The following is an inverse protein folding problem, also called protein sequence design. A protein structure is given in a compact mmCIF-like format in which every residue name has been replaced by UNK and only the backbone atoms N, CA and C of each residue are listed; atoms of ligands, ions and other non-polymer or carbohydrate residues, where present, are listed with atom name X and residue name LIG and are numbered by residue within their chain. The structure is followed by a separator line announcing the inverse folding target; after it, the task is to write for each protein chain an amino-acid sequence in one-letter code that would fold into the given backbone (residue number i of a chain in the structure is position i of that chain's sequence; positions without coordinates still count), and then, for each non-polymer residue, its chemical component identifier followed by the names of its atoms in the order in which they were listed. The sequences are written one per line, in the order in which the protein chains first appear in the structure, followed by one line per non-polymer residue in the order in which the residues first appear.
data_IF_091898616681
#
_entry.id   IF_091898616681
#
_cell.length_a   1.000
_cell.length_b   1.000
_cell.length_c   1.000
_cell.angle_alpha   90.00
_cell.angle_beta   90.00
_cell.angle_gamma   90.00
#
_symmetry.space_group_name_H-M   'P 1'
#
loop_
_entity.id
_entity.type
_entity.pdbx_description
1 polymer ?
#
# COMPACT_ATOMS: atom_id res chain seq x y z
N UNK A 1 -32.79 -0.58 -36.96
CA UNK A 1 -32.46 0.01 -35.38
C UNK A 1 -31.04 -0.94 -34.93
N UNK A 2 -30.35 -0.40 -35.28
CA UNK A 2 -28.67 -0.76 -35.07
C UNK A 2 -28.42 0.01 -33.25
N UNK A 3 -28.44 -1.01 -32.76
CA UNK A 3 -27.65 -0.81 -31.57
C UNK A 3 -26.28 -0.35 -31.14
N UNK A 4 -26.10 1.36 -31.54
CA UNK A 4 -24.67 1.71 -31.48
C UNK A 4 -24.37 1.40 -29.70
N UNK A 5 -23.59 0.13 -29.71
CA UNK A 5 -22.71 -0.40 -28.82
C UNK A 5 -21.52 1.21 -28.29
N UNK A 6 -21.84 2.01 -27.68
CA UNK A 6 -21.36 2.54 -27.20
C UNK A 6 -20.15 2.30 -26.29
N UNK A 7 -18.81 1.67 -26.84
CA UNK A 7 -17.83 1.54 -26.40
C UNK A 7 -17.12 2.92 -25.29
N UNK A 8 -18.00 2.96 -24.44
CA UNK A 8 -16.84 3.57 -23.26
C UNK A 8 -15.46 2.97 -23.41
N UNK A 9 -14.82 4.31 -23.45
CA UNK A 9 -12.71 3.63 -23.07
C UNK A 9 -13.13 3.56 -21.69
N UNK A 10 -13.45 1.83 -21.22
CA UNK A 10 -13.16 1.22 -20.37
C UNK A 10 -11.60 1.18 -20.01
N UNK A 11 -10.86 1.87 -19.81
CA UNK A 11 -9.11 1.55 -19.44
C UNK A 11 -9.21 0.12 -18.58
N UNK A 12 -9.15 -1.55 -19.89
CA UNK A 12 -9.15 -2.80 -18.58
C UNK A 12 -7.62 -2.75 -18.27
N UNK A 13 -7.44 -2.67 -16.91
CA UNK A 13 -6.55 -3.45 -16.17
C UNK A 13 -6.61 -4.59 -15.49
N UNK A 14 -5.90 -5.73 -16.44
CA UNK A 14 -5.96 -6.81 -16.12
C UNK A 14 -5.79 -7.50 -14.74
N UNK A 15 -4.45 -6.30 -14.62
CA UNK A 15 -3.52 -7.17 -13.54
C UNK A 15 -4.55 -6.47 -11.86
N UNK A 16 -4.87 -5.57 -11.59
CA UNK A 16 -5.93 -5.38 -11.18
C UNK A 16 -6.89 -5.74 -10.40
N UNK A 17 -7.59 -7.12 -11.62
CA UNK A 17 -8.30 -8.20 -10.97
C UNK A 17 -7.81 -9.34 -10.76
N UNK A 18 -6.22 -9.28 -10.72
CA UNK A 18 -5.95 -10.58 -10.48
C UNK A 18 -6.54 -11.39 -9.44
N UNK A 19 -6.72 -12.38 -9.18
CA UNK A 19 -6.83 -13.02 -8.07
C UNK A 19 -6.02 -13.16 -7.07
N UNK A 20 -4.90 -13.69 -7.22
CA UNK A 20 -3.61 -13.47 -6.17
C UNK A 20 -3.72 -12.13 -5.07
N UNK A 21 -3.56 -11.06 -6.02
CA UNK A 21 -3.47 -9.33 -5.65
C UNK A 21 -4.62 -9.20 -4.73
N UNK A 22 -5.92 -9.41 -5.40
CA UNK A 22 -7.11 -9.10 -4.33
C UNK A 22 -7.30 -10.26 -3.20
N UNK A 23 -6.77 -11.32 -3.44
CA UNK A 23 -6.31 -12.28 -1.79
C UNK A 23 -5.05 -11.46 -1.19
N UNK A 24 -4.33 -10.82 -1.25
CA UNK A 24 -3.08 -10.05 -0.99
C UNK A 24 -4.24 -8.84 -0.12
N UNK A 25 -4.84 -8.05 -0.71
CA UNK A 25 -5.39 -6.82 -0.34
C UNK A 25 -6.47 -7.07 0.77
N UNK A 26 -7.54 -8.26 0.09
CA UNK A 26 -8.60 -8.98 1.52
C UNK A 26 -7.55 -9.51 2.68
N UNK A 27 -6.42 -10.38 2.69
CA UNK A 27 -6.01 -10.51 4.12
C UNK A 27 -5.55 -9.38 4.53
N UNK A 28 -4.49 -8.48 4.26
CA UNK A 28 -4.41 -7.12 4.58
C UNK A 28 -5.59 -6.59 5.50
N UNK A 29 -6.58 -6.22 4.66
CA UNK A 29 -7.43 -5.68 4.93
C UNK A 29 -8.22 -6.43 6.22
N UNK A 30 -8.30 -7.64 6.34
CA UNK A 30 -8.70 -8.65 7.13
C UNK A 30 -7.34 -8.31 8.65
N UNK A 31 -6.18 -8.33 8.31
CA UNK A 31 -5.15 -8.34 9.31
C UNK A 31 -4.80 -6.88 9.97
N UNK A 32 -5.06 -5.86 9.13
CA UNK A 32 -5.72 -4.41 9.54
C UNK A 32 -6.92 -3.70 10.37
N UNK A 33 -8.24 -4.52 10.32
CA UNK A 33 -9.29 -4.12 11.00
C UNK A 33 -9.16 -5.34 12.37
N UNK A 34 -8.49 -6.59 12.29
CA UNK A 34 -8.00 -6.91 13.43
C UNK A 34 -7.12 -6.10 14.42
N UNK A 35 -6.35 -5.05 13.96
CA UNK A 35 -5.34 -4.02 14.89
C UNK A 35 -6.54 -2.92 15.63
N UNK A 36 -7.33 -2.42 14.94
CA UNK A 36 -8.13 -1.60 14.93
C UNK A 36 -8.95 -1.70 15.52
N UNK A 37 -9.77 -2.91 15.81
CA UNK A 37 -10.94 -3.32 16.97
C UNK A 37 -9.82 -4.28 17.97
N UNK A 38 -9.13 -3.81 18.99
CA UNK A 38 -8.61 -4.61 19.56
C UNK A 38 -9.22 -5.48 20.74
N UNK A 39 -10.23 -5.09 21.68
CA UNK A 39 -11.68 -5.27 22.19
C UNK A 39 -12.15 -6.35 21.70
N UNK A 40 -12.05 -6.39 19.99
CA UNK A 40 -13.23 -7.97 19.92
C UNK A 40 -11.52 -8.91 20.21
N UNK A 41 -12.40 -10.02 21.23
CA UNK A 41 -11.10 -10.97 21.58
C UNK A 41 -11.99 -12.13 21.00
N UNK A 42 -13.11 -12.13 20.73
CA UNK A 42 -13.89 -13.41 20.70
C UNK A 42 -13.12 -13.94 18.87
N UNK A 43 -12.98 -15.31 18.88
CA UNK A 43 -12.71 -15.57 17.48
C UNK A 43 -14.37 -15.88 16.90
N UNK A 44 -15.56 -16.00 17.36
CA UNK A 44 -16.21 -15.46 16.60
C UNK A 44 -16.75 -14.42 15.43
N UNK A 45 -16.15 -13.46 16.17
CA UNK A 45 -16.29 -11.96 16.07
C UNK A 45 -15.18 -11.93 15.11
N UNK A 46 -14.34 -12.13 14.52
CA UNK A 46 -12.95 -11.97 13.96
C UNK A 46 -13.42 -12.82 12.99
N UNK A 47 -14.04 -14.19 12.74
CA UNK A 47 -14.33 -14.90 11.76
C UNK A 47 -15.57 -14.28 10.95
N UNK A 48 -16.45 -13.58 11.56
CA UNK A 48 -17.70 -12.82 11.52
C UNK A 48 -16.94 -11.43 10.26
N UNK A 49 -16.42 -10.81 10.58
CA UNK A 49 -15.53 -9.29 9.82
C UNK A 49 -14.83 -10.12 8.71
N UNK A 50 -13.61 -11.24 9.04
CA UNK A 50 -13.03 -11.94 7.74
C UNK A 50 -14.06 -12.19 6.85
N UNK A 51 -15.23 -13.06 7.23
CA UNK A 51 -16.25 -13.43 5.84
C UNK A 51 -16.55 -12.29 5.52
N UNK A 52 -17.10 -10.86 6.02
CA UNK A 52 -17.62 -9.65 5.46
C UNK A 52 -16.55 -9.40 4.27
N UNK A 53 -15.24 -9.08 5.06
CA UNK A 53 -13.99 -8.76 4.47
C UNK A 53 -13.54 -9.38 2.76
N UNK A 54 -14.09 -10.75 3.23
CA UNK A 54 -14.06 -11.93 1.87
C UNK A 54 -14.80 -11.64 0.89
N UNK A 55 -16.01 -10.70 0.75
CA UNK A 55 -16.74 -10.45 0.06
C UNK A 55 -16.03 -8.97 -0.73
N UNK A 56 -15.28 -8.28 -0.07
CA UNK A 56 -15.29 -6.72 -0.56
C UNK A 56 -15.10 -6.84 -2.16
N UNK A 57 -14.54 -7.42 -2.65
CA UNK A 57 -14.04 -7.22 -4.25
C UNK A 57 -15.16 -7.96 -5.34
N UNK A 58 -15.94 -8.11 -4.52
CA UNK A 58 -17.44 -8.81 -5.12
C UNK A 58 -18.69 -7.59 -5.30
N UNK A 59 -18.60 -7.36 -3.68
CA UNK A 59 -19.70 -6.06 -2.92
C UNK A 59 -19.49 -5.11 -3.50
N UNK A 60 -18.23 -4.79 -3.71
CA UNK A 60 -17.93 -3.61 -4.36
C UNK A 60 -16.92 -3.45 -5.78
N UNK A 61 -17.28 -1.89 -6.36
CA UNK A 61 -16.76 -1.73 -8.06
C UNK A 61 -15.71 -1.84 -7.53
N UNK A 62 -14.97 -2.24 -8.65
CA UNK A 62 -13.47 -2.46 -8.80
C UNK A 62 -12.82 -1.24 -7.91
N UNK A 63 -12.88 -0.09 -8.43
CA UNK A 63 -12.30 1.11 -7.79
C UNK A 63 -12.67 1.37 -6.46
N UNK A 64 -14.01 1.27 -6.14
CA UNK A 64 -14.36 1.55 -4.66
C UNK A 64 -13.57 0.00 -3.83
N UNK A 65 -13.37 -0.85 -4.20
CA UNK A 65 -12.51 -2.14 -3.38
C UNK A 65 -10.83 -1.29 -3.25
N UNK A 66 -10.56 -0.73 -4.41
CA UNK A 66 -9.24 -0.32 -4.06
C UNK A 66 -9.08 0.76 -3.07
N UNK A 67 -10.10 1.64 -3.13
CA UNK A 67 -10.04 2.87 -2.91
C UNK A 67 -10.48 2.28 -1.18
N UNK A 68 -11.38 1.59 -0.81
CA UNK A 68 -11.70 1.19 0.13
C UNK A 68 -10.08 0.67 1.20
N UNK A 69 -9.55 -0.17 0.70
CA UNK A 69 -8.13 -1.14 0.67
C UNK A 69 -7.29 0.48 0.95
N UNK A 70 -7.49 1.26 0.03
CA UNK A 70 -6.14 2.32 0.47
C UNK A 70 -7.03 3.49 1.86
N UNK A 71 -8.56 3.40 1.77
CA UNK A 71 -8.94 4.32 2.78
C UNK A 71 -8.07 3.48 4.42
N UNK A 72 -8.22 2.43 4.48
CA UNK A 72 -7.84 1.52 5.70
C UNK A 72 -7.02 1.70 6.03
N UNK A 73 -5.65 1.74 5.09
CA UNK A 73 -4.21 1.36 4.94
C UNK A 73 -3.91 3.51 5.51
N UNK A 74 -4.40 4.89 5.05
CA UNK A 74 -4.10 5.44 5.29
C UNK A 74 -4.83 6.34 6.70
N UNK A 75 -5.82 6.20 6.73
CA UNK A 75 -7.06 6.50 7.46
C UNK A 75 -6.36 6.35 9.58
N UNK A 76 -5.65 5.40 9.42
CA UNK A 76 -4.87 4.73 10.18
C UNK A 76 -3.47 4.88 11.00
N UNK A 77 -2.53 5.62 9.88
CA UNK A 77 -1.58 5.43 10.11
C UNK A 77 -1.10 4.30 9.59
N UNK A 78 -1.33 3.46 8.71
CA UNK A 78 -0.45 2.24 7.84
C UNK A 78 0.01 2.41 6.98
N UNK A 79 1.38 1.52 6.61
CA UNK A 79 1.75 1.90 5.51
C UNK A 79 0.41 1.69 4.20
N UNK A 80 0.62 2.53 3.36
CA UNK A 80 -0.03 2.06 1.86
C UNK A 80 0.65 1.32 0.87
N UNK A 81 0.42 0.14 1.19
CA UNK A 81 0.71 -1.20 0.44
C UNK A 81 -0.20 -1.32 -0.79
N UNK A 82 -0.69 -0.47 -0.89
CA UNK A 82 -1.80 -0.12 -2.67
C UNK A 82 -0.87 -0.14 -3.59
N UNK A 83 0.04 0.30 -3.92
CA UNK A 83 0.59 0.74 -4.93
C UNK A 83 1.45 -0.54 -5.57
N UNK A 84 2.12 -0.71 -4.40
CA UNK A 84 2.84 -2.40 -4.40
C UNK A 84 1.88 -3.70 -4.61
N UNK A 85 0.87 -3.88 -4.29
CA UNK A 85 0.13 -4.42 -4.39
C UNK A 85 -0.26 -4.56 -5.61
N UNK A 86 -0.48 -3.57 -6.65
CA UNK A 86 -1.60 -2.75 -7.51
C UNK A 86 -0.54 -2.77 -9.05
N UNK A 87 1.01 -2.67 -8.56
CA UNK A 87 1.57 -2.31 -9.56
C UNK A 87 1.80 -3.68 -10.64
N UNK A 88 1.74 -3.35 -12.27
CA UNK A 88 1.78 -4.27 -13.18
C UNK A 88 2.83 -5.43 -13.09
N UNK A 89 3.91 -4.39 -12.93
CA UNK A 89 5.17 -4.96 -12.88
C UNK A 89 5.86 -5.67 -11.61
N UNK A 90 4.98 -5.80 -10.64
CA UNK A 90 5.68 -6.72 -9.80
C UNK A 90 5.22 -8.14 -9.40
N UNK A 91 6.03 -9.37 -9.36
CA UNK A 91 5.30 -10.55 -9.25
C UNK A 91 5.04 -10.85 -7.79
N UNK A 92 3.96 -11.17 -7.46
CA UNK A 92 3.54 -11.38 -5.67
C UNK A 92 4.30 -13.04 -5.67
N UNK A 93 4.13 -13.52 -4.50
CA UNK A 93 4.82 -14.57 -4.56
C UNK A 93 4.12 -14.88 -2.68
N UNK A 94 3.81 -16.16 -2.31
CA UNK A 94 3.71 -16.39 -1.12
C UNK A 94 4.42 -17.42 -0.67
N UNK A 95 5.70 -17.51 -0.01
CA UNK A 95 6.49 -18.78 0.34
C UNK A 95 6.55 -18.08 2.19
N UNK A 96 7.23 -19.26 2.34
CA UNK A 96 8.37 -19.53 3.55
C UNK A 96 9.57 -19.14 3.06
N UNK A 97 10.24 -17.61 4.27
CA UNK A 97 11.48 -17.14 3.57
C UNK A 97 12.33 -17.64 5.01
N UNK A 98 13.69 -18.26 4.76
CA UNK A 98 14.56 -18.24 5.72
C UNK A 98 14.79 -16.92 6.45
N UNK A 99 14.66 -17.11 7.68
CA UNK A 99 14.77 -15.76 8.49
C UNK A 99 16.27 -14.83 8.01
N UNK A 100 17.06 -15.46 7.62
CA UNK A 100 18.55 -14.99 7.59
C UNK A 100 18.68 -14.42 6.45
N UNK A 101 17.68 -14.79 5.22
CA UNK A 101 17.88 -13.67 3.96
C UNK A 101 16.82 -12.23 4.44
N UNK A 102 16.46 -11.84 5.43
CA UNK A 102 15.77 -10.86 5.45
C UNK A 102 16.29 -9.81 5.96
N UNK A 103 16.21 -8.43 5.54
CA UNK A 103 16.59 -7.69 6.00
C UNK A 103 15.31 -6.41 6.67
N UNK A 104 15.09 -5.92 7.41
CA UNK A 104 14.80 -4.82 8.47
C UNK A 104 14.28 -3.80 7.32
N UNK A 105 13.08 -3.38 7.23
CA UNK A 105 12.76 -2.42 6.11
C UNK A 105 12.78 -0.27 6.97
N UNK A 106 13.23 -0.79 8.17
CA UNK A 106 13.01 0.54 8.83
C UNK A 106 13.66 0.22 10.22
N UNK A 107 13.82 1.40 10.99
CA UNK A 107 14.17 1.57 12.34
C UNK A 107 13.06 0.93 13.48
N UNK A 108 13.75 0.48 14.74
CA UNK A 108 12.96 -0.37 15.58
C UNK A 108 13.49 0.94 16.43
N UNK A 109 13.14 2.10 16.78
CA UNK A 109 13.32 2.25 17.78
C UNK A 109 13.15 2.06 19.62
N UNK A 110 12.78 0.98 19.70
CA UNK A 110 12.49 0.47 21.04
C UNK A 110 13.60 -0.58 21.28
N UNK A 111 14.62 -1.20 19.95
CA UNK A 111 15.74 -1.42 19.92
C UNK A 111 16.72 -0.07 19.52
N UNK A 112 17.34 0.43 20.38
CA UNK A 112 17.79 1.96 19.80
C UNK A 112 19.15 1.96 19.53
N UNK A 113 19.43 0.76 19.08
CA UNK A 113 20.86 0.18 18.74
C UNK A 113 21.04 -0.76 17.38
N UNK A 114 19.60 -0.48 17.06
CA UNK A 114 19.45 -1.27 15.38
C UNK A 114 19.61 -0.37 14.63
N UNK A 115 20.64 -0.21 13.58
CA UNK A 115 20.76 0.72 11.98
C UNK A 115 19.65 0.33 11.20
N UNK A 116 19.43 1.47 10.75
CA UNK A 116 18.42 1.04 9.65
C UNK A 116 18.71 -0.07 8.27
N UNK A 117 17.88 -0.85 8.34
CA UNK A 117 18.31 -1.27 7.13
C UNK A 117 19.23 -2.61 7.39
N UNK A 118 19.29 -2.95 8.58
CA UNK A 118 20.05 -4.28 8.85
C UNK A 118 19.59 -5.64 8.67
N UNK A 119 20.71 -6.36 8.00
CA UNK A 119 20.06 -7.80 8.18
C UNK A 119 19.61 -8.56 9.23
N UNK A 120 18.49 -9.42 8.98
CA UNK A 120 18.15 -10.15 10.35
C UNK A 120 19.02 -11.67 11.27
N UNK A 121 20.59 -11.31 10.20
CA UNK A 121 21.16 -12.41 10.30
C UNK A 121 21.93 -11.39 11.72
N UNK A 122 22.26 -10.16 11.27
CA UNK A 122 23.26 -9.06 11.87
C UNK A 122 22.18 -8.89 13.68
N UNK A 123 21.15 -8.68 13.51
CA UNK A 123 20.50 -8.70 14.25
C UNK A 123 19.75 -9.67 15.87
N UNK A 124 19.87 -11.06 14.97
CA UNK A 124 20.14 -12.02 15.26
C UNK A 124 21.44 -12.04 16.46
N UNK A 125 22.33 -12.12 15.74
CA UNK A 125 23.96 -11.80 16.78
C UNK A 125 23.52 -11.06 17.55
N UNK A 126 23.74 -9.62 17.53
CA UNK A 126 23.53 -8.50 18.61
C UNK A 126 22.54 -8.91 19.64
N UNK A 127 21.40 -9.46 19.29
CA UNK A 127 20.18 -9.60 20.72
C UNK A 127 20.52 -11.19 21.42
N UNK A 128 21.41 -11.92 20.95
CA UNK A 128 21.65 -12.95 21.83
C UNK A 128 23.30 -13.18 21.66
N UNK A 129 23.76 -12.09 22.09
CA UNK A 129 24.90 -11.75 22.70
C UNK A 129 25.24 -11.11 24.10
N UNK A 130 25.98 -12.21 25.26
CA UNK A 130 25.68 -12.19 26.54
C UNK A 130 25.57 -10.48 26.97
N UNK A 131 26.69 -9.86 26.51
CA UNK A 131 26.35 -8.30 27.03
C UNK A 131 25.39 -7.83 26.41
N UNK A 132 24.30 -8.20 25.67
CA UNK A 132 23.03 -7.90 25.04
C UNK A 132 21.49 -8.28 26.39
N UNK A 133 21.75 -9.14 27.18
CA UNK A 133 20.52 -9.97 27.79
C UNK A 133 19.93 -9.05 28.33
N UNK A 134 20.08 -7.92 28.98
CA UNK A 134 18.79 -7.09 29.69
C UNK A 134 18.04 -6.52 28.08
N UNK A 135 18.68 -6.12 26.66
CA UNK A 135 18.11 -6.12 25.54
C UNK A 135 17.37 -7.35 25.33
N UNK A 136 17.62 -8.38 25.12
CA UNK A 136 17.01 -9.52 24.71
C UNK A 136 15.84 -9.46 25.88
N UNK A 137 15.85 -9.29 27.17
CA UNK A 137 14.83 -9.74 28.68
C UNK A 137 13.66 -8.63 27.73
N UNK A 138 14.10 -7.19 27.89
CA UNK A 138 13.15 -6.31 26.84
C UNK A 138 12.31 -6.85 26.24
N UNK A 139 13.07 -6.81 24.90
CA UNK A 139 12.71 -7.64 23.37
C UNK A 139 11.57 -8.53 24.00
N UNK A 140 11.75 -9.50 24.56
CA UNK A 140 10.79 -10.68 25.16
C UNK A 140 10.04 -9.99 25.76
N UNK A 141 9.63 -9.00 26.38
CA UNK A 141 8.63 -8.09 27.03
C UNK A 141 7.90 -7.64 26.77
N UNK A 142 8.51 -6.49 25.51
CA UNK A 142 7.85 -6.23 24.93
C UNK A 142 6.37 -7.13 23.54
N UNK A 143 7.19 -7.92 23.39
CA UNK A 143 7.01 -9.14 22.13
C UNK A 143 5.58 -9.20 22.87
N UNK A 144 5.41 -9.72 24.48
CA UNK A 144 4.52 -10.46 25.63
C UNK A 144 3.40 -9.33 25.45
N UNK A 145 3.50 -8.41 25.96
CA UNK A 145 2.85 -7.32 26.16
C UNK A 145 1.90 -7.23 25.01
N UNK A 146 2.35 -6.63 23.76
CA UNK A 146 1.85 -6.92 22.55
C UNK A 146 1.14 -7.91 21.91
N UNK A 147 1.78 -9.60 22.50
CA UNK A 147 0.80 -10.37 22.02
C UNK A 147 -0.38 -10.22 22.77
N UNK A 148 -0.44 -10.41 24.06
CA UNK A 148 -1.57 -10.80 25.15
C UNK A 148 -2.50 -9.55 24.74
N UNK A 149 -2.43 -8.10 24.02
CA UNK A 149 -3.59 -7.35 23.66
C UNK A 149 -4.32 -7.64 22.60
N UNK A 150 -4.31 -8.60 21.82
CA UNK A 150 -5.24 -8.83 20.21
C UNK A 150 -5.08 -10.61 20.08
N UNK A 151 -6.31 -10.56 18.80
CA UNK A 151 -6.90 -11.48 18.01
C UNK A 151 -5.26 -12.20 17.63
N UNK A 152 -5.35 -13.24 17.18
CA UNK A 152 -3.80 -14.06 16.29
C UNK A 152 -3.35 -13.11 15.10
N UNK A 153 -2.79 -12.71 15.60
CA UNK A 153 -2.07 -11.01 14.74
C UNK A 153 -0.59 -11.84 14.25
N UNK A 154 0.04 -13.16 14.84
CA UNK A 154 1.69 -12.51 14.66
C UNK A 154 2.13 -13.98 14.11
N UNK A 155 0.94 -14.62 13.24
CA UNK A 155 0.81 -15.38 12.33
C UNK A 155 0.81 -14.99 10.77
N UNK A 156 0.01 -13.40 10.96
CA UNK A 156 -0.15 -13.33 9.40
C UNK A 156 1.27 -13.05 8.94
N UNK A 157 0.95 -13.57 7.05
CA UNK A 157 2.45 -13.59 6.33
C UNK A 157 3.12 -11.80 6.49
N UNK A 158 4.11 -11.89 6.53
CA UNK A 158 5.24 -10.45 6.17
C UNK A 158 4.95 -9.72 5.00
N UNK A 159 5.37 -8.70 4.65
CA UNK A 159 5.62 -7.70 3.14
C UNK A 159 6.63 -7.65 2.98
N UNK A 160 7.62 -8.56 2.13
CA UNK A 160 8.35 -8.05 1.52
C UNK A 160 9.07 -7.61 0.19
N UNK A 161 10.02 -6.81 -0.20
CA UNK A 161 10.05 -5.96 -1.28
C UNK A 161 11.89 -6.15 -1.27
N UNK A 162 12.16 -6.99 -2.84
CA UNK A 162 13.24 -7.70 -3.11
C UNK A 162 13.93 -6.05 -4.27
N UNK A 163 15.04 -5.59 -3.22
CA UNK A 163 15.44 -4.36 -3.62
C UNK A 163 16.84 -4.02 -3.87
N UNK A 164 17.77 -3.79 -4.50
CA UNK A 164 18.98 -3.82 -4.51
C UNK A 164 19.91 -5.20 -4.33
N UNK A 165 19.19 -6.85 -4.60
CA UNK A 165 19.71 -7.76 -4.36
C UNK A 165 19.19 -8.01 -3.07
N UNK A 166 18.52 -7.46 -2.11
CA UNK A 166 17.92 -7.55 -0.79
C UNK A 166 16.90 -7.57 -0.97
N UNK A 167 16.33 -8.32 0.15
CA UNK A 167 14.61 -8.96 0.51
C UNK A 167 14.46 -8.24 1.83
N UNK A 168 13.84 -6.72 1.22
CA UNK A 168 13.54 -5.87 2.42
C UNK A 168 12.17 -6.01 2.93
N UNK A 169 11.78 -6.27 4.46
CA UNK A 169 10.46 -6.09 4.85
C UNK A 169 9.32 -4.37 5.07
N UNK A 170 8.80 -4.52 4.31
CA UNK A 170 8.01 -3.34 3.92
C UNK A 170 6.50 -3.35 5.24
N UNK A 171 6.57 -4.30 5.19
CA UNK A 171 5.11 -4.66 6.73
C UNK A 171 5.29 -5.72 7.24
N UNK A 172 5.13 -5.58 8.95
CA UNK A 172 5.19 -6.61 9.19
C UNK A 172 7.19 -6.84 10.23
N UNK A 173 7.71 -5.97 10.08
CA UNK A 173 9.42 -5.77 10.97
C UNK A 173 9.26 -6.58 12.38
N UNK A 174 8.05 -6.14 13.06
CA UNK A 174 7.58 -6.59 14.64
C UNK A 174 7.93 -8.25 14.26
N UNK A 175 6.85 -8.72 13.59
CA UNK A 175 6.72 -10.33 13.34
C UNK A 175 8.24 -10.64 12.86
N UNK A 176 8.93 -10.24 12.27
CA UNK A 176 10.76 -10.54 11.86
C UNK A 176 11.42 -10.59 12.97
N UNK A 177 11.14 -9.47 13.96
CA UNK A 177 11.56 -9.54 15.40
C UNK A 177 11.48 -10.62 16.45
N UNK A 178 10.07 -11.16 16.36
CA UNK A 178 9.78 -11.93 17.13
C UNK A 178 10.16 -13.47 16.56
N UNK A 179 10.13 -13.32 15.70
CA UNK A 179 10.61 -15.13 14.71
C UNK A 179 12.33 -15.36 14.63
N UNK A 180 12.84 -13.91 15.18
CA UNK A 180 14.49 -14.16 15.14
C UNK A 180 14.44 -14.45 17.45
N UNK A 181 13.62 -13.77 17.97
CA UNK A 181 13.53 -13.72 19.48
C UNK A 181 13.04 -15.48 19.65
N UNK A 182 12.14 -16.26 18.91
CA UNK A 182 11.48 -17.21 19.34
C UNK A 182 12.57 -18.35 18.00
N UNK A 183 13.62 -18.02 17.74
CA UNK A 183 14.33 -19.03 17.32
C UNK A 183 13.72 -19.84 15.97
N UNK A 184 12.92 -19.09 15.32
CA UNK A 184 12.03 -19.91 13.71
C UNK A 184 13.47 -19.47 13.23
N UNK A 185 13.24 -20.78 11.95
CA UNK A 185 14.13 -20.88 10.97
C UNK A 185 13.85 -20.05 9.68
N UNK A 186 12.46 -19.80 9.64
CA UNK A 186 11.98 -19.31 8.40
C UNK A 186 10.47 -18.69 8.70
N UNK A 187 9.36 -17.65 8.26
CA UNK A 187 8.56 -16.83 8.41
C UNK A 187 7.75 -16.92 7.10
N UNK A 188 6.63 -17.09 7.05
CA UNK A 188 5.71 -16.80 6.17
C UNK A 188 5.29 -15.15 5.73
N UNK A 189 6.13 -14.72 3.77
CA UNK A 189 5.66 -13.47 3.50
C UNK A 189 5.07 -13.56 2.45
N UNK A 190 4.36 -12.41 2.18
CA UNK A 190 4.20 -12.19 0.56
C UNK A 190 5.62 -11.47 -0.12
N UNK A 191 5.81 -12.06 -0.92
CA UNK A 191 7.43 -11.71 -1.77
C UNK A 191 6.56 -10.62 -2.83
N UNK A 192 7.13 -9.41 -3.01
CA UNK A 192 7.30 -8.70 -4.48
C UNK A 192 8.51 -8.59 -4.66
N UNK A 193 8.86 -9.07 -6.08
CA UNK A 193 9.58 -9.05 -6.84
C UNK A 193 9.57 -7.96 -7.73
N UNK A 194 10.04 -6.97 -8.20
CA UNK A 194 9.63 -6.01 -9.34
C UNK A 194 10.32 -6.74 -10.68
N UNK A 195 9.95 -6.88 -11.45
CA UNK A 195 10.34 -7.65 -13.03
C UNK A 195 10.47 -6.70 -14.19
N UNK A 196 10.34 -5.30 -13.61
CA UNK A 196 10.73 -4.25 -14.49
C UNK A 196 11.24 -2.65 -13.91
N UNK A 197 11.24 -1.95 -14.47
CA UNK A 197 11.73 -0.43 -14.05
C UNK A 197 10.96 0.79 -14.61
N UNK A 198 9.98 1.09 -14.13
CA UNK A 198 10.37 1.47 -12.80
C UNK A 198 9.71 0.80 -11.70
N UNK A 199 10.37 0.32 -10.59
CA UNK A 199 9.88 -0.33 -9.47
C UNK A 199 8.14 -0.61 -9.46
N UNK A 200 7.41 0.95 -9.68
CA UNK A 200 6.00 0.99 -9.30
C UNK A 200 5.74 1.22 -10.87
N UNK A 201 4.66 0.18 -11.55
CA UNK A 201 4.00 0.65 -12.54
C UNK A 201 2.66 0.57 -12.80
N UNK A 202 1.88 1.22 -13.51
CA UNK A 202 0.69 0.88 -13.82
C UNK A 202 -0.06 0.31 -12.61
N UNK A 203 0.17 0.88 -11.63
CA UNK A 203 -0.25 1.21 -10.25
C UNK A 203 -1.77 2.02 -9.82
N UNK A 204 -2.37 1.76 -9.13
CA UNK A 204 -3.57 2.41 -8.62
C UNK A 204 -2.97 2.83 -7.51
N UNK A 205 -3.50 4.75 -8.03
CA UNK A 205 -3.42 5.47 -7.87
C UNK A 205 -4.58 6.50 -6.82
N UNK A 206 -4.74 6.56 -5.70
CA UNK A 206 -6.32 6.46 -4.33
C UNK A 206 -6.62 8.15 -4.97
N UNK A 207 -8.12 7.77 -5.32
CA UNK A 207 -8.81 9.03 -5.67
C UNK A 207 -9.03 10.27 -4.88
N UNK A 208 -8.92 9.53 -3.51
CA UNK A 208 -8.84 10.50 -2.26
C UNK A 208 -7.94 11.88 -2.26
N UNK A 209 -6.59 10.89 -2.62
CA UNK A 209 -5.46 12.06 -2.72
C UNK A 209 -5.80 13.07 -3.78
N UNK A 210 -6.24 12.22 -5.03
CA UNK A 210 -5.91 13.05 -6.35
C UNK A 210 -7.33 14.11 -5.95
N UNK A 211 -8.68 13.95 -5.19
CA UNK A 211 -9.56 14.60 -5.08
C UNK A 211 -8.67 16.26 -3.73
N UNK A 212 -8.19 15.45 -3.04
CA UNK A 212 -7.75 16.19 -1.97
C UNK A 212 -6.67 17.46 -2.75
N UNK A 213 -5.35 17.39 -3.85
CA UNK A 213 -5.24 18.01 -4.48
C UNK A 213 -5.52 18.89 -5.22
N UNK A 214 -6.97 18.17 -5.85
CA UNK A 214 -7.94 19.57 -6.84
C UNK A 214 -8.64 20.50 -5.70
N UNK A 215 -9.15 20.04 -4.51
CA UNK A 215 -9.63 20.83 -3.98
C UNK A 215 -8.60 21.85 -3.29
N UNK A 216 -7.37 21.73 -2.35
CA UNK A 216 -6.26 21.95 -2.32
C UNK A 216 -6.34 23.45 -3.12
N UNK A 217 -6.01 22.53 -4.56
CA UNK A 217 -6.05 23.54 -5.53
C UNK A 217 -6.95 25.02 -5.59
N UNK A 218 -7.94 24.26 -5.46
CA UNK A 218 -9.45 25.48 -5.77
C UNK A 218 -9.16 26.40 -4.77
N UNK A 219 -8.80 26.01 -3.20
CA UNK A 219 -8.64 26.66 -2.21
C UNK A 219 -7.81 27.85 -2.45
N UNK A 220 -6.91 27.38 -2.59
CA UNK A 220 -5.36 28.26 -2.97
C UNK A 220 -5.73 29.28 -3.95
N UNK A 221 -6.44 28.87 -5.01
CA UNK A 221 -6.17 30.04 -6.11
C UNK A 221 -7.87 30.96 -5.77
N UNK A 222 -8.58 30.52 -4.69
CA UNK A 222 -9.80 31.32 -4.23
C UNK A 222 -9.18 32.62 -3.36
N UNK A 223 -8.03 32.23 -2.46
CA UNK A 223 -7.40 32.88 -1.50
C UNK A 223 -5.73 34.13 -2.26
N UNK A 224 -6.29 34.18 -3.71
CA UNK A 224 -5.38 34.48 -4.13
C UNK A 224 -3.94 34.19 -5.24
N UNK A 225 -3.79 32.80 -4.53
CA UNK A 225 -2.70 31.81 -5.07
C UNK A 225 -2.60 31.20 -6.07
N UNK A 226 -1.86 31.38 -7.21
CA UNK A 226 -1.58 30.57 -8.46
C UNK A 226 -0.91 29.28 -8.54
N UNK A 227 -1.10 28.58 -7.56
CA UNK A 227 -0.39 27.28 -7.19
C UNK A 227 -0.77 26.23 -8.68
N UNK A 228 -1.60 27.01 -9.69
CA UNK A 228 -1.63 25.47 -10.81
C UNK A 228 -0.58 24.87 -11.45
N UNK A 229 0.37 25.86 -12.01
CA UNK A 229 1.72 25.06 -12.49
C UNK A 229 2.33 23.84 -11.27
N UNK A 230 2.59 24.32 -10.29
CA UNK A 230 3.24 23.65 -8.98
C UNK A 230 2.33 21.72 -9.08
N UNK A 231 1.11 22.08 -8.59
CA UNK A 231 0.41 21.09 -8.79
C UNK A 231 0.15 20.10 -10.05
N UNK A 232 0.16 20.87 -10.93
CA UNK A 232 -0.35 20.31 -12.17
C UNK A 232 1.09 19.29 -12.68
N UNK A 233 2.01 19.62 -11.93
CA UNK A 233 3.70 18.72 -11.56
C UNK A 233 3.58 17.94 -10.71
N UNK A 234 2.77 17.55 -9.44
CA UNK A 234 2.91 17.07 -8.47
C UNK A 234 1.53 15.80 -9.04
N UNK A 235 0.45 16.13 -9.40
CA UNK A 235 -0.49 15.49 -10.13
C UNK A 235 0.12 14.51 -11.64
N UNK A 236 0.30 15.49 -12.57
CA UNK A 236 1.10 14.79 -13.65
C UNK A 236 2.00 13.16 -13.08
N UNK A 237 2.97 13.92 -12.57
CA UNK A 237 4.18 12.96 -11.58
C UNK A 237 3.35 11.61 -10.98
N UNK A 238 2.33 11.89 -10.26
CA UNK A 238 1.73 10.47 -9.36
C UNK A 238 0.50 10.16 -11.01
N UNK A 239 0.17 10.46 -11.78
CA UNK A 239 -0.31 9.52 -12.60
C UNK A 239 0.33 9.62 -13.78
N UNK A 240 1.62 9.26 -13.67
CA UNK A 240 2.11 9.31 -15.53
C UNK A 240 2.91 7.97 -15.68
N UNK A 241 2.94 6.68 -14.93
CA UNK A 241 2.89 5.73 -15.06
C UNK A 241 1.60 4.57 -14.78
N UNK A 242 0.41 5.47 -14.38
CA UNK A 242 -0.71 4.58 -14.24
C UNK A 242 -1.89 5.26 -14.69
N UNK A 243 -2.45 4.61 -15.88
CA UNK A 243 -4.04 4.35 -16.44
C UNK A 243 -5.52 4.40 -15.33
N UNK A 244 -4.99 3.76 -14.74
CA UNK A 244 -5.67 3.67 -13.49
C UNK A 244 -6.00 5.58 -13.01
N UNK A 245 -4.53 5.58 -12.42
CA UNK A 245 -4.73 6.86 -11.78
C UNK A 245 -5.06 8.65 -13.03
N UNK A 246 -4.83 8.26 -14.10
CA UNK A 246 -5.29 8.84 -14.89
C UNK A 246 -7.04 8.97 -15.25
N UNK A 247 -7.35 7.57 -14.96
CA UNK A 247 -8.88 7.38 -14.98
C UNK A 247 -9.27 8.27 -14.36
N UNK A 248 -9.09 7.94 -13.10
CA UNK A 248 -9.90 8.59 -11.44
C UNK A 248 -9.63 9.74 -11.55
N UNK A 249 -8.62 10.62 -11.70
CA UNK A 249 -8.09 11.97 -12.15
C UNK A 249 -9.68 12.69 -12.60
N UNK A 250 -9.57 11.86 -14.12
CA UNK A 250 -10.33 12.65 -15.17
C UNK A 250 -11.79 12.54 -14.27
N UNK A 251 -11.89 11.09 -13.94
CA UNK A 251 -13.80 10.49 -14.28
C UNK A 251 -14.38 11.21 -12.59
N UNK A 252 -13.11 11.34 -11.62
CA UNK A 252 -13.33 11.01 -10.19
C UNK A 252 -13.28 12.76 -9.91
N UNK A 253 -11.94 12.95 -9.67
CA UNK A 253 -11.34 13.65 -9.12
C UNK A 253 -11.40 15.50 -9.02
N UNK A 254 -11.81 15.32 -11.23
CA UNK A 254 -12.47 16.68 -11.57
C UNK A 254 -13.71 16.97 -11.63
N UNK A 255 -14.14 17.56 -11.29
CA UNK A 255 -15.66 18.57 -11.56
C UNK A 255 -15.29 19.37 -12.90
N UNK A 256 -16.27 18.94 -13.50
CA UNK A 256 -16.19 19.48 -15.26
C UNK A 256 -16.73 20.72 -15.38
N UNK A 257 -17.33 21.20 -14.78
CA UNK A 257 -18.49 21.55 -14.62
C UNK A 257 -17.59 23.24 -13.58
N UNK A 258 -16.70 23.08 -12.87
CA UNK A 258 -15.93 24.22 -11.86
C UNK A 258 -14.82 24.91 -13.33
N UNK A 259 -14.28 25.66 -13.35
CA UNK A 259 -13.86 26.34 -14.20
C UNK A 259 -12.42 26.55 -13.54
N UNK A 260 -11.96 26.24 -12.25
CA UNK A 260 -11.27 26.42 -11.35
C UNK A 260 -10.61 25.11 -11.51
N UNK A 261 -11.18 24.02 -11.48
CA UNK A 261 -10.91 22.64 -11.58
C UNK A 261 -10.33 22.41 -13.27
N UNK A 262 -11.15 22.60 -14.21
CA UNK A 262 -10.84 22.58 -15.59
C UNK A 262 -9.57 23.49 -15.89
N UNK A 263 -8.80 24.11 -15.25
CA UNK A 263 -7.40 25.06 -15.63
C UNK A 263 -6.59 23.92 -15.24
N UNK A 264 -6.70 23.69 -14.07
CA UNK A 264 -5.69 22.58 -13.24
C UNK A 264 -5.77 21.04 -13.81
N UNK A 265 -6.84 20.72 -14.53
CA UNK A 265 -7.18 19.86 -15.43
C UNK A 265 -6.10 19.71 -16.74
N UNK A 266 -6.25 21.01 -17.69
CA UNK A 266 -5.39 21.35 -18.59
C UNK A 266 -4.37 21.81 -18.58
N UNK A 267 -4.23 22.45 -17.62
CA UNK A 267 -2.39 22.08 -16.72
C UNK A 267 -1.66 20.63 -16.84
N UNK A 268 -2.53 20.04 -16.01
CA UNK A 268 -1.77 18.49 -16.14
C UNK A 268 -1.94 17.73 -17.03
N UNK A 269 -2.58 17.99 -18.34
CA UNK A 269 -2.78 17.19 -19.51
C UNK A 269 -1.17 17.87 -20.18
N UNK A 270 -1.49 19.08 -20.57
CA UNK A 270 0.05 19.64 -20.93
C UNK A 270 1.47 19.19 -20.28
N UNK A 271 1.52 18.86 -18.76
CA UNK A 271 2.36 18.20 -18.34
C UNK A 271 2.67 17.21 -19.15
N UNK A 272 1.54 15.99 -18.70
CA UNK A 272 1.45 14.72 -19.59
C UNK A 272 1.78 14.27 -20.62
N UNK A 273 1.92 15.41 -21.58
CA UNK A 273 2.00 15.44 -23.11
C UNK A 273 3.36 16.08 -23.30
N UNK A 274 3.79 16.88 -22.40
CA UNK A 274 5.25 17.10 -22.27
C UNK A 274 5.97 16.06 -22.24
N UNK A 275 5.39 14.76 -21.50
CA UNK A 275 5.75 13.00 -21.39
C UNK A 275 5.40 12.13 -22.09
N UNK A 276 4.82 12.90 -23.24
CA UNK A 276 4.47 11.83 -24.39
C UNK A 276 3.41 11.04 -23.81
N UNK A 277 2.78 11.58 -23.05
CA UNK A 277 0.94 11.11 -22.77
C UNK A 277 -0.35 11.79 -23.41
N UNK A 278 -0.55 11.05 -24.32
CA UNK A 278 -1.74 11.92 -24.47
C UNK A 278 -3.09 11.41 -23.64
N UNK A 279 -3.87 12.42 -22.96
CA UNK A 279 -4.96 12.72 -22.59
C UNK A 279 -6.29 13.23 -23.49
N UNK A 280 -7.32 12.69 -23.85
CA UNK A 280 -8.36 13.25 -24.20
C UNK A 280 -8.96 13.95 -22.86
N UNK A 281 -9.46 14.82 -22.81
CA UNK A 281 -10.66 15.94 -21.85
C UNK A 281 -12.00 15.23 -22.52
N UNK A 282 -12.54 14.64 -21.42
CA UNK A 282 -14.21 14.45 -21.49
C UNK A 282 -14.93 16.09 -22.35
N UNK A 283 -15.54 15.54 -23.04
CA UNK A 283 -16.33 16.80 -23.69
C UNK A 283 -17.89 17.10 -22.84
#
# INVERSE_FOLDING_TARGET
MASRKKLTNKIFLPHLYEPFRRKIAIRYAQHELRKLLPQLRGRSQWELIDKQVEQWDKNFSFQNFWNGIHGLSMGFALKSLVPWITSLNIKWEEKNVPIMELWFGGKFWTIGRLKNAESAAAVKEQVFQTENEGLLKKTKKLIKEKAVESAPRDDFPIFTVRKEGKLRVIDGNRRLLQAIVRGKSAIRAFVAEPVAEPSLHEHWVPTSLLVDLVFWHKHQFQIGRDTTKALANVIAKLILNSSAGRSEFLNRAVHHDDKIHMRLLRAVVKVLASYGVSVKIPK
#
